data_IF_003350252855
#
_entry.id   IF_003350252855
#
_cell.length_a   1.000
_cell.length_b   1.000
_cell.length_c   1.000
_cell.angle_alpha   90.00
_cell.angle_beta   90.00
_cell.angle_gamma   90.00
#
_symmetry.space_group_name_H-M   'P 1'
#
loop_
_entity.id
_entity.type
_entity.pdbx_description
1 polymer ?
#
# COMPACT_ATOMS: atom_id res chain seq x y z
N UNK A 1 -0.57 -6.17 -4.75
CA UNK A 1 -0.93 -7.57 -5.09
C UNK A 1 0.48 -7.77 -5.94
N UNK A 2 1.26 -8.09 -5.51
CA UNK A 2 2.65 -9.12 -5.95
C UNK A 2 3.11 -9.49 -4.58
N UNK A 3 2.15 -10.57 -4.03
CA UNK A 3 2.72 -11.84 -3.22
C UNK A 3 3.53 -12.94 -3.70
N UNK A 4 4.85 -11.97 -3.66
CA UNK A 4 5.98 -13.27 -4.16
C UNK A 4 6.24 -14.33 -2.83
N UNK A 5 5.11 -15.14 -2.80
CA UNK A 5 5.57 -16.48 -2.34
C UNK A 5 6.82 -17.21 -3.80
N UNK A 6 8.05 -17.35 -2.45
CA UNK A 6 9.11 -18.28 -2.62
C UNK A 6 8.66 -19.75 -3.15
N UNK A 7 8.82 -19.49 -4.09
CA UNK A 7 8.54 -21.44 -4.80
C UNK A 7 9.77 -21.99 -5.58
N UNK A 8 10.92 -22.78 -4.65
CA UNK A 8 11.34 -22.99 -5.34
C UNK A 8 11.98 -23.34 -6.75
N UNK A 9 13.54 -23.30 -6.52
CA UNK A 9 14.49 -24.15 -7.19
C UNK A 9 15.56 -24.59 -6.37
N UNK A 10 15.29 -25.86 -5.19
CA UNK A 10 16.68 -26.52 -5.11
C UNK A 10 17.63 -26.42 -6.81
N UNK A 11 19.09 -26.24 -6.39
CA UNK A 11 20.02 -27.05 -7.30
C UNK A 11 20.68 -26.78 -6.25
N UNK A 12 21.87 -27.98 -5.83
CA UNK A 12 22.94 -28.23 -5.21
C UNK A 12 24.26 -27.25 -5.15
N UNK A 13 24.67 -26.78 -4.42
CA UNK A 13 26.14 -26.88 -4.10
C UNK A 13 26.63 -26.58 -3.07
N UNK A 14 27.43 -27.93 -2.68
CA UNK A 14 27.64 -28.03 -1.43
C UNK A 14 28.52 -26.37 -0.70
N UNK A 15 28.33 -26.03 0.67
CA UNK A 15 29.20 -24.75 1.29
C UNK A 15 29.02 -25.26 2.52
N UNK A 16 29.41 -26.11 3.35
CA UNK A 16 29.70 -26.17 4.52
C UNK A 16 29.91 -24.69 5.27
N UNK A 17 28.77 -23.84 5.95
CA UNK A 17 29.59 -23.14 7.06
C UNK A 17 28.10 -22.57 7.80
N UNK A 18 28.37 -22.86 9.01
CA UNK A 18 27.84 -22.92 10.72
C UNK A 18 26.86 -22.30 10.53
N UNK A 19 25.71 -22.50 10.83
CA UNK A 19 24.24 -22.13 10.90
C UNK A 19 24.40 -21.35 12.01
N UNK A 20 24.52 -19.93 12.31
CA UNK A 20 23.73 -18.96 12.99
C UNK A 20 22.05 -18.35 12.09
N UNK A 21 21.35 -19.13 12.73
CA UNK A 21 20.21 -18.09 12.55
C UNK A 21 19.91 -17.22 12.47
N UNK A 22 20.59 -16.01 11.66
CA UNK A 22 20.53 -15.14 11.06
C UNK A 22 18.73 -14.73 10.37
N UNK A 23 17.97 -14.39 10.86
CA UNK A 23 16.47 -13.93 10.26
C UNK A 23 17.00 -13.29 9.31
N UNK A 24 16.34 -13.25 7.70
CA UNK A 24 16.64 -12.29 6.71
C UNK A 24 16.35 -10.76 7.22
N UNK A 25 17.12 -9.78 7.20
CA UNK A 25 16.56 -8.37 7.53
C UNK A 25 15.42 -8.15 7.26
N UNK A 26 14.48 -8.23 6.60
CA UNK A 26 13.08 -8.27 6.29
C UNK A 26 12.50 -8.47 7.44
N UNK A 27 12.60 -10.11 7.62
CA UNK A 27 11.97 -10.74 8.83
C UNK A 27 12.20 -10.26 10.28
N UNK A 28 13.44 -9.82 10.43
CA UNK A 28 13.71 -8.97 11.75
C UNK A 28 13.09 -7.86 12.02
N UNK A 29 13.01 -6.66 10.55
CA UNK A 29 12.25 -5.51 10.39
C UNK A 29 10.80 -5.61 10.60
N UNK A 30 10.13 -6.20 10.14
CA UNK A 30 9.07 -6.52 10.06
C UNK A 30 8.67 -6.91 11.84
N UNK A 31 9.25 -7.94 12.41
CA UNK A 31 9.03 -8.60 13.71
C UNK A 31 9.16 -7.25 14.46
N UNK A 32 9.98 -6.35 14.70
CA UNK A 32 10.41 -5.25 15.93
C UNK A 32 9.14 -4.19 15.47
N UNK A 33 8.89 -4.03 13.73
CA UNK A 33 7.50 -3.41 13.62
C UNK A 33 6.61 -4.05 14.30
N UNK A 34 6.03 -5.15 13.80
CA UNK A 34 4.97 -5.81 14.82
C UNK A 34 4.94 -5.41 15.98
N UNK A 35 6.03 -5.98 16.79
CA UNK A 35 6.10 -5.39 18.33
C UNK A 35 5.81 -4.03 18.43
N UNK A 36 6.48 -3.15 17.87
CA UNK A 36 6.00 -1.68 18.25
C UNK A 36 4.36 -2.00 17.93
N UNK A 37 3.66 -1.74 17.25
CA UNK A 37 2.84 -1.56 16.56
C UNK A 37 1.88 -2.04 18.24
N UNK A 38 2.15 -3.72 18.46
CA UNK A 38 1.25 -4.07 18.99
C UNK A 38 1.66 -3.54 20.91
N UNK A 39 2.70 -3.24 21.24
CA UNK A 39 2.86 -3.42 22.78
C UNK A 39 2.92 -1.74 22.94
N UNK A 40 3.36 -0.90 22.02
CA UNK A 40 3.82 0.71 22.13
C UNK A 40 2.20 1.09 21.39
N UNK A 41 1.45 1.26 21.51
CA UNK A 41 0.19 2.00 21.73
C UNK A 41 0.08 3.07 21.72
N UNK A 42 0.45 3.53 22.96
CA UNK A 42 0.65 4.97 23.40
C UNK A 42 1.67 5.25 22.77
N UNK A 43 2.52 5.05 22.01
CA UNK A 43 3.51 6.06 20.62
C UNK A 43 2.81 6.45 20.05
N UNK A 44 2.40 5.12 19.08
CA UNK A 44 1.20 5.59 18.23
C UNK A 44 0.24 6.40 18.03
N UNK A 45 -0.02 6.77 19.55
CA UNK A 45 -1.15 7.83 20.15
C UNK A 45 -1.14 9.35 19.89
N UNK A 46 0.49 9.14 19.66
CA UNK A 46 1.19 11.02 20.13
C UNK A 46 1.23 11.49 18.20
N UNK A 47 0.10 12.50 18.17
CA UNK A 47 0.38 13.44 17.00
C UNK A 47 1.92 13.48 16.15
N UNK A 48 2.96 13.18 16.77
CA UNK A 48 4.37 13.30 16.50
C UNK A 48 4.46 12.07 15.71
N UNK A 49 3.61 10.54 15.72
CA UNK A 49 3.97 9.47 15.14
C UNK A 49 2.99 9.20 14.03
N UNK A 50 3.34 9.97 13.01
CA UNK A 50 2.45 9.90 12.09
C UNK A 50 2.45 8.44 11.58
N UNK A 51 1.61 7.42 11.18
CA UNK A 51 1.54 6.53 10.26
C UNK A 51 1.35 6.19 9.07
N UNK A 52 1.78 6.17 8.06
CA UNK A 52 1.06 5.72 6.78
C UNK A 52 1.51 4.68 6.40
N UNK A 53 0.56 3.64 5.97
CA UNK A 53 0.56 2.51 5.19
C UNK A 53 0.07 2.36 3.86
N UNK A 54 0.24 1.64 2.95
CA UNK A 54 -0.42 1.92 1.85
C UNK A 54 -1.61 0.64 1.98
N UNK A 55 -3.05 1.12 1.11
CA UNK A 55 -4.26 0.45 1.76
C UNK A 55 -4.66 -0.56 1.41
N UNK A 56 -3.76 -1.22 0.59
CA UNK A 56 -3.94 -2.30 -0.30
C UNK A 56 -3.92 -3.91 0.60
N UNK A 57 -3.30 -4.11 1.66
CA UNK A 57 -2.75 -5.02 2.69
C UNK A 57 -2.98 -4.81 4.47
N UNK A 58 -3.54 -5.49 4.85
CA UNK A 58 -3.43 -5.68 6.24
C UNK A 58 -2.16 -6.21 6.81
N UNK A 59 -1.11 -6.39 6.21
CA UNK A 59 -0.07 -6.90 6.42
C UNK A 59 0.93 -5.95 6.11
N UNK A 60 2.75 -5.95 6.76
CA UNK A 60 3.48 -5.10 6.17
C UNK A 60 4.62 -6.41 6.03
N UNK A 61 4.50 -6.94 4.94
CA UNK A 61 5.47 -8.22 4.39
C UNK A 61 4.68 -9.83 5.24
N UNK A 62 5.12 -10.69 5.23
CA UNK A 62 4.29 -11.86 5.47
C UNK A 62 4.63 -12.30 7.28
N UNK A 63 5.14 -11.23 7.78
CA UNK A 63 5.28 -11.48 9.52
C UNK A 63 4.81 -10.22 10.01
N UNK A 64 4.34 -9.32 9.64
CA UNK A 64 4.04 -7.76 10.86
C UNK A 64 2.60 -7.91 10.22
N UNK A 65 1.75 -8.74 11.16
CA UNK A 65 0.21 -8.29 10.45
C UNK A 65 -0.57 -6.94 11.63
N UNK A 66 -1.03 -6.25 10.92
CA UNK A 66 -2.13 -5.16 11.51
C UNK A 66 -2.84 -5.84 12.67
N UNK A 67 -3.57 -5.04 13.86
CA UNK A 67 -4.30 -4.94 14.60
C UNK A 67 -5.34 -5.34 14.85
N UNK A 68 -6.57 -5.56 14.45
CA UNK A 68 -8.17 -5.67 14.18
C UNK A 68 -8.57 -3.99 14.39
N UNK A 69 -7.67 -3.17 15.36
CA UNK A 69 -8.48 -2.03 15.97
C UNK A 69 -8.00 -1.14 14.90
N UNK A 70 -6.34 -1.48 14.26
CA UNK A 70 -5.97 -0.54 13.48
C UNK A 70 -6.41 -0.68 12.12
N UNK A 71 -6.04 -2.12 11.62
CA UNK A 71 -6.87 -2.10 10.34
C UNK A 71 -8.40 -1.44 10.38
N UNK A 72 -9.48 -1.68 11.07
CA UNK A 72 -10.59 -1.32 11.49
C UNK A 72 -10.71 0.82 10.83
N UNK A 73 -9.56 0.84 12.38
CA UNK A 73 -9.43 2.80 11.72
C UNK A 73 -8.73 3.35 10.33
N UNK A 74 -7.58 2.08 9.75
CA UNK A 74 -7.21 2.48 8.19
C UNK A 74 -8.51 2.47 7.58
N UNK A 75 -9.35 1.47 8.05
CA UNK A 75 -10.32 1.50 6.31
C UNK A 75 -12.04 2.35 6.99
N UNK A 76 -11.46 3.12 8.46
CA UNK A 76 -12.61 3.50 8.75
C UNK A 76 -12.92 5.18 7.59
N UNK A 77 -14.21 5.41 6.93
CA UNK A 77 -14.44 6.98 6.63
C UNK A 77 -15.16 7.73 7.19
N UNK A 78 -14.90 7.55 8.51
CA UNK A 78 -15.85 8.31 9.31
C UNK A 78 -15.28 9.42 9.55
N UNK A 79 -15.43 10.68 9.83
CA UNK A 79 -14.99 11.92 9.46
C UNK A 79 -13.78 12.28 11.25
N UNK A 80 -14.65 11.94 11.96
CA UNK A 80 -14.03 11.99 13.28
C UNK A 80 -12.38 10.71 13.66
N UNK A 81 -12.68 9.72 13.11
CA UNK A 81 -11.80 8.64 13.36
C UNK A 81 -10.81 7.97 12.28
N UNK A 82 -11.59 8.49 11.03
CA UNK A 82 -11.27 7.94 9.65
C UNK A 82 -10.07 8.36 8.88
N UNK A 83 -9.42 7.42 7.87
CA UNK A 83 -7.96 8.10 7.93
C UNK A 83 -8.32 8.38 6.24
N UNK A 84 -7.31 9.53 6.53
CA UNK A 84 -6.96 10.18 5.04
C UNK A 84 -6.23 9.42 3.96
N UNK A 85 -7.01 9.23 2.56
CA UNK A 85 -6.45 8.71 1.23
C UNK A 85 -5.93 9.03 0.36
N UNK A 86 -4.74 9.22 0.01
CA UNK A 86 -4.14 9.98 -1.32
C UNK A 86 -4.45 8.83 -2.57
N UNK A 87 -4.89 9.61 -3.08
CA UNK A 87 -4.93 9.25 -4.90
C UNK A 87 -3.77 10.07 -5.51
N UNK A 88 -2.78 8.99 -6.13
CA UNK A 88 -2.05 9.47 -6.88
C UNK A 88 -2.47 9.47 -8.35
N UNK A 89 -2.25 10.39 -8.95
CA UNK A 89 -2.94 10.89 -10.16
C UNK A 89 -1.68 10.96 -11.14
N UNK A 90 -1.49 9.44 -11.88
CA UNK A 90 -0.15 10.02 -12.91
C UNK A 90 -0.80 9.25 -14.17
N UNK A 91 -0.30 9.53 -15.30
CA UNK A 91 -0.57 9.73 -16.50
C UNK A 91 -0.05 7.96 -16.94
N UNK A 92 -0.83 6.83 -17.83
CA UNK A 92 -0.88 5.81 -18.31
C UNK A 92 0.54 5.53 -18.48
N UNK A 93 1.43 6.42 -19.29
CA UNK A 93 2.84 6.45 -20.15
C UNK A 93 3.57 6.32 -18.98
N UNK A 94 3.58 7.11 -18.12
CA UNK A 94 4.37 7.32 -17.17
C UNK A 94 4.61 5.88 -16.22
N UNK A 95 3.14 5.32 -15.72
CA UNK A 95 2.83 4.44 -15.17
C UNK A 95 3.83 2.93 -15.85
N UNK A 96 3.47 2.87 -17.47
CA UNK A 96 4.10 1.85 -18.22
C UNK A 96 5.70 2.12 -17.81
N UNK A 97 6.01 2.94 -18.15
CA UNK A 97 7.45 3.38 -18.15
C UNK A 97 8.12 2.67 -16.43
N UNK A 98 7.48 3.08 -15.40
CA UNK A 98 7.97 3.48 -14.36
C UNK A 98 7.71 1.71 -14.33
N UNK A 99 6.92 1.31 -14.40
CA UNK A 99 6.91 -0.58 -14.23
C UNK A 99 7.87 -1.24 -14.85
N UNK A 100 8.49 -0.96 -16.36
CA UNK A 100 9.28 -1.60 -17.33
C UNK A 100 10.56 -1.60 -16.95
N UNK A 101 10.82 -0.16 -16.40
CA UNK A 101 12.34 0.63 -15.62
C UNK A 101 12.51 -0.60 -14.33
N UNK A 102 11.72 -0.44 -13.20
CA UNK A 102 11.71 -1.04 -11.77
C UNK A 102 11.11 -2.48 -11.82
N UNK A 103 10.70 -3.20 -12.85
CA UNK A 103 10.26 -4.37 -12.48
C UNK A 103 11.57 -5.17 -14.07
N UNK A 104 12.17 -4.73 -14.59
CA UNK A 104 12.61 -5.13 -16.19
C UNK A 104 12.58 -6.57 -15.99
N UNK A 105 13.55 -6.85 -14.87
CA UNK A 105 13.86 -8.34 -14.65
C UNK A 105 12.79 -9.19 -14.59
N UNK A 106 11.70 -8.85 -14.40
CA UNK A 106 10.44 -9.61 -14.26
C UNK A 106 10.08 -10.01 -15.92
N UNK A 107 9.64 -8.10 -15.90
CA UNK A 107 9.06 -8.07 -17.47
C UNK A 107 9.61 -9.14 -18.64
N UNK A 108 11.03 -9.34 -18.39
CA UNK A 108 11.52 -9.89 -19.52
C UNK A 108 12.29 -11.20 -19.20
N UNK A 109 11.79 -12.22 -18.17
CA UNK A 109 11.49 -13.51 -17.84
C UNK A 109 10.39 -13.76 -18.47
N UNK A 110 10.51 -14.05 -19.88
CA UNK A 110 9.24 -14.45 -20.82
C UNK A 110 8.75 -15.66 -19.80
N UNK A 111 9.39 -16.94 -20.01
CA UNK A 111 8.72 -18.11 -19.51
C UNK A 111 7.87 -17.70 -17.88
N UNK A 112 8.80 -17.07 -17.00
CA UNK A 112 7.70 -16.30 -15.78
C UNK A 112 6.73 -16.08 -16.16
N UNK A 113 6.42 -15.04 -17.25
CA UNK A 113 5.52 -13.68 -17.71
C UNK A 113 4.81 -14.75 -17.71
N UNK A 114 4.58 -15.62 -18.86
CA UNK A 114 4.02 -16.73 -19.72
C UNK A 114 2.99 -17.80 -18.74
N UNK A 115 3.95 -18.04 -17.69
CA UNK A 115 3.10 -18.78 -16.56
C UNK A 115 2.17 -17.66 -15.76
N UNK A 116 2.16 -17.01 -15.13
CA UNK A 116 1.56 -15.79 -14.88
C UNK A 116 0.24 -15.96 -15.76
N UNK A 117 0.52 -15.56 -17.12
CA UNK A 117 -0.69 -15.17 -17.96
C UNK A 117 -1.51 -16.51 -17.64
N UNK A 118 -0.93 -17.57 -17.77
CA UNK A 118 -1.91 -18.63 -17.87
C UNK A 118 -2.68 -18.97 -16.47
N UNK A 119 -2.10 -18.14 -15.31
CA UNK A 119 -2.80 -18.49 -13.93
C UNK A 119 -3.87 -17.29 -14.22
N UNK A 120 -3.65 -16.05 -14.51
CA UNK A 120 -5.19 -15.67 -14.93
C UNK A 120 -6.37 -15.59 -16.07
N UNK A 121 -5.81 -16.58 -16.82
CA UNK A 121 -7.57 -17.27 -17.63
C UNK A 121 -8.55 -17.53 -16.53
N UNK A 122 -8.36 -17.65 -15.44
CA UNK A 122 -10.06 -17.43 -14.85
C UNK A 122 -10.81 -16.90 -15.24
N UNK A 123 -10.25 -15.71 -14.72
CA UNK A 123 -10.76 -14.24 -14.84
C UNK A 123 -10.54 -12.96 -16.27
N UNK A 124 -9.61 -13.90 -16.96
CA UNK A 124 -9.37 -12.59 -18.36
C UNK A 124 -9.84 -13.81 -19.62
N UNK A 125 -10.94 -12.94 -20.46
CA UNK A 125 -10.90 -13.62 -21.80
C UNK A 125 -10.01 -14.21 -22.28
N UNK A 126 -10.14 -15.12 -23.10
CA UNK A 126 -9.31 -16.27 -23.63
C UNK A 126 -8.60 -15.14 -25.26
N UNK A 127 -9.08 -14.57 -25.39
CA UNK A 127 -8.68 -13.59 -26.56
C UNK A 127 -7.67 -12.53 -26.36
N UNK A 128 -7.83 -11.74 -24.92
CA UNK A 128 -6.99 -11.06 -24.10
C UNK A 128 -5.31 -11.93 -23.79
N UNK A 129 -5.99 -12.69 -23.32
CA UNK A 129 -4.58 -13.40 -23.01
C UNK A 129 -3.88 -13.76 -24.37
N UNK A 130 -4.17 -14.24 -25.49
CA UNK A 130 -3.50 -14.43 -26.31
C UNK A 130 -3.32 -13.70 -27.17
N UNK A 131 -3.44 -11.81 -26.82
CA UNK A 131 -3.28 -10.79 -27.47
C UNK A 131 -1.69 -10.58 -26.83
N UNK A 132 -1.71 -10.49 -25.25
CA UNK A 132 -0.68 -10.30 -24.97
C UNK A 132 0.19 -11.23 -24.86
N UNK A 133 0.49 -12.54 -24.87
CA UNK A 133 1.33 -13.48 -25.52
C UNK A 133 1.68 -13.16 -26.84
N UNK A 134 1.14 -13.06 -27.76
CA UNK A 134 1.79 -12.47 -28.81
C UNK A 134 2.72 -11.21 -28.13
N UNK A 135 2.04 -10.24 -27.67
CA UNK A 135 3.26 -9.17 -27.66
C UNK A 135 4.53 -9.47 -26.88
N UNK A 136 4.37 -10.82 -25.98
CA UNK A 136 5.13 -10.87 -25.13
C UNK A 136 6.86 -11.45 -26.46
N UNK A 137 5.96 -12.34 -27.06
CA UNK A 137 6.17 -12.73 -28.40
C UNK A 137 7.31 -11.88 -28.94
N UNK A 138 6.77 -11.19 -29.29
CA UNK A 138 7.20 -9.82 -30.34
C UNK A 138 7.95 -8.58 -29.66
N UNK A 139 8.26 -9.18 -28.01
CA UNK A 139 9.19 -8.18 -27.11
C UNK A 139 8.63 -7.03 -27.07
N UNK A 140 7.01 -6.69 -27.53
CA UNK A 140 6.65 -5.01 -27.42
C UNK A 140 5.83 -5.18 -25.47
N UNK A 141 6.65 -4.88 -24.78
CA UNK A 141 6.53 -4.62 -23.55
C UNK A 141 5.19 -3.78 -22.93
N UNK A 142 5.75 -2.62 -23.99
CA UNK A 142 5.10 -1.56 -23.60
C UNK A 142 3.62 -1.67 -23.81
N UNK A 143 3.43 -2.05 -25.08
CA UNK A 143 1.63 -3.06 -25.38
C UNK A 143 1.35 -4.00 -24.25
N UNK A 144 2.46 -4.88 -24.10
CA UNK A 144 2.07 -5.93 -22.66
C UNK A 144 1.30 -4.97 -21.26
N UNK A 145 2.25 -4.00 -20.96
CA UNK A 145 1.72 -3.66 -19.40
C UNK A 145 0.94 -2.93 -19.56
N UNK A 146 0.67 -1.89 -20.68
CA UNK A 146 -0.60 -1.09 -21.01
C UNK A 146 -1.91 -1.64 -21.20
N UNK A 147 -1.74 -2.95 -21.85
CA UNK A 147 -2.86 -3.53 -21.51
C UNK A 147 -3.50 -4.00 -20.63
N UNK A 148 -2.46 -4.95 -19.58
CA UNK A 148 -2.31 -4.99 -18.50
C UNK A 148 -3.10 -4.63 -17.16
N UNK A 149 -2.88 -3.00 -17.30
CA UNK A 149 -3.00 -1.44 -16.52
C UNK A 149 -4.56 -1.68 -16.63
N UNK A 150 -4.68 -1.67 -18.21
CA UNK A 150 -6.02 -1.11 -18.78
C UNK A 150 -7.01 -2.30 -18.40
N UNK A 151 -7.05 -3.90 -18.53
CA UNK A 151 -7.85 -5.04 -18.84
C UNK A 151 -7.80 -5.62 -17.59
N UNK A 152 -7.00 -5.50 -16.21
CA UNK A 152 -6.90 -6.21 -15.21
C UNK A 152 -6.79 -5.35 -14.03
N UNK A 153 -5.90 -4.59 -14.02
CA UNK A 153 -5.48 -4.02 -12.60
C UNK A 153 -5.93 -2.29 -12.70
N UNK A 154 -6.63 -2.03 -13.11
CA UNK A 154 -7.08 -0.29 -12.90
C UNK A 154 -8.74 -1.02 -12.98
N UNK A 155 -9.27 -1.90 -13.35
CA UNK A 155 -10.79 -2.42 -12.84
C UNK A 155 -10.70 -3.02 -12.21
N UNK A 156 -9.67 -4.03 -11.49
CA UNK A 156 -10.02 -4.44 -10.43
C UNK A 156 -9.55 -3.30 -8.62
N UNK A 157 -8.61 -2.31 -9.13
CA UNK A 157 -8.48 -1.34 -8.39
C UNK A 157 -10.16 -0.52 -8.13
N UNK A 158 -10.55 -0.28 -9.39
CA UNK A 158 -11.65 1.03 -9.16
C UNK A 158 -12.79 -0.14 -8.03
N UNK A 159 -13.36 -1.42 -8.86
CA UNK A 159 -14.22 -2.22 -8.53
C UNK A 159 -13.77 -2.66 -6.88
N UNK A 160 -12.74 -3.02 -6.33
CA UNK A 160 -12.60 -3.39 -5.06
C UNK A 160 -12.54 -2.21 -3.87
N UNK A 161 -12.66 -0.97 -4.55
CA UNK A 161 -12.01 0.24 -3.69
C UNK A 161 -13.29 1.50 -3.91
N UNK A 162 -13.78 1.27 -4.63
CA UNK A 162 -15.47 2.32 -5.00
C UNK A 162 -16.05 2.65 -4.25
N UNK A 163 -16.25 2.32 -3.49
CA UNK A 163 -17.24 2.28 -2.21
C UNK A 163 -16.87 3.50 -1.05
N UNK A 164 -15.59 2.62 -0.79
CA UNK A 164 -14.72 3.05 0.26
C UNK A 164 -14.36 4.81 -0.15
N UNK A 165 -13.65 4.90 -1.30
CA UNK A 165 -13.56 5.95 -1.80
C UNK A 165 -14.25 7.16 -2.17
N UNK A 166 -15.58 6.73 -2.74
CA UNK A 166 -16.78 7.30 -2.51
C UNK A 166 -17.51 8.47 -0.99
N UNK A 167 -17.21 7.15 0.07
CA UNK A 167 -17.51 7.31 1.31
C UNK A 167 -16.11 8.12 1.88
N UNK A 168 -14.94 8.23 1.76
CA UNK A 168 -14.22 9.32 1.90
C UNK A 168 -14.08 10.20 1.76
N UNK A 169 -14.63 10.30 0.20
CA UNK A 169 -14.53 11.72 -0.86
C UNK A 169 -16.07 12.47 0.17
N UNK A 170 -16.87 11.70 0.10
CA UNK A 170 -18.43 12.31 0.54
C UNK A 170 -17.49 13.21 2.28
N UNK A 171 -16.56 12.27 3.13
CA UNK A 171 -16.60 12.31 4.71
C UNK A 171 -15.58 13.45 4.14
N UNK A 172 -14.89 14.16 3.19
CA UNK A 172 -13.36 14.80 3.05
C UNK A 172 -12.11 14.59 3.90
N UNK A 173 -12.26 13.24 3.16
CA UNK A 173 -10.76 12.02 3.91
C UNK A 173 -10.39 11.82 2.12
N UNK A 174 -10.68 11.84 1.16
CA UNK A 174 -10.12 11.58 0.00
C UNK A 174 -9.26 12.57 -0.74
N UNK A 175 -8.14 12.66 -0.83
CA UNK A 175 -6.77 14.02 -1.42
C UNK A 175 -6.38 13.17 -2.74
N UNK A 176 -6.29 14.09 -3.97
CA UNK A 176 -5.92 13.77 -5.11
C UNK A 176 -4.72 14.61 -5.46
N UNK A 177 -3.73 14.02 -5.80
CA UNK A 177 -2.38 14.82 -6.21
C UNK A 177 -1.77 13.98 -7.53
N UNK A 178 -2.11 14.85 -8.59
CA UNK A 178 -1.77 15.12 -9.69
C UNK A 178 0.17 14.99 -9.83
N UNK A 179 0.90 13.95 -10.52
CA UNK A 179 2.21 13.61 -10.68
C UNK A 179 2.56 13.72 -12.38
N UNK A 180 3.61 14.34 -12.62
CA UNK A 180 3.87 13.88 -14.09
C UNK A 180 4.18 12.71 -14.18
N UNK A 181 5.38 12.50 -13.52
CA UNK A 181 6.24 11.02 -13.46
C UNK A 181 6.28 10.60 -12.33
N UNK A 182 6.53 9.09 -11.91
CA UNK A 182 7.17 8.42 -10.26
C UNK A 182 8.68 8.56 -10.32
N UNK A 183 9.18 9.37 -9.85
CA UNK A 183 10.45 9.72 -9.63
C UNK A 183 10.36 10.27 -7.99
N UNK A 184 11.66 9.33 -7.36
CA UNK A 184 12.17 9.59 -6.12
C UNK A 184 11.72 11.24 -5.44
N UNK A 185 12.81 12.18 -6.14
CA UNK A 185 12.45 13.30 -6.11
C UNK A 185 10.97 14.34 -5.98
N UNK A 186 10.32 13.76 -7.15
CA UNK A 186 8.75 13.84 -6.90
C UNK A 186 7.63 13.30 -5.91
N UNK A 187 7.98 12.12 -5.48
CA UNK A 187 7.63 11.96 -4.43
C UNK A 187 7.62 12.70 -2.85
N UNK A 188 9.50 12.90 -2.95
CA UNK A 188 9.86 13.54 -1.37
C UNK A 188 9.51 15.21 -1.68
N UNK A 189 9.42 15.93 -2.79
CA UNK A 189 8.96 17.07 -2.70
C UNK A 189 7.62 17.77 -3.33
N UNK A 190 6.76 16.37 -3.46
CA UNK A 190 5.42 17.03 -3.44
C UNK A 190 4.41 16.00 -3.07
N UNK A 191 4.73 14.64 -2.81
CA UNK A 191 3.85 13.86 -1.69
C UNK A 191 3.92 13.89 -0.59
N UNK A 192 5.42 13.56 0.44
CA UNK A 192 5.43 13.98 1.30
C UNK A 192 5.16 15.01 2.19
N UNK A 193 5.53 16.23 1.78
CA UNK A 193 5.08 17.12 2.24
C UNK A 193 3.30 17.28 2.35
N UNK A 194 2.44 17.12 1.78
CA UNK A 194 1.43 17.00 1.61
C UNK A 194 0.72 15.85 2.59
N UNK A 195 1.10 14.94 1.81
CA UNK A 195 1.19 13.37 3.39
C UNK A 195 1.39 14.18 4.99
N UNK A 196 2.18 14.98 4.85
CA UNK A 196 2.56 15.50 6.70
C UNK A 196 1.58 16.76 7.16
N UNK A 197 1.48 17.28 5.71
CA UNK A 197 0.15 18.47 6.31
C UNK A 197 -1.40 18.21 6.49
N UNK A 198 -1.82 16.78 6.17
CA UNK A 198 -2.80 16.25 6.10
C UNK A 198 -2.59 15.88 7.49
N UNK A 199 -1.85 15.12 7.84
CA UNK A 199 -1.60 14.77 9.08
C UNK A 199 -1.74 15.96 10.48
N UNK A 200 -0.89 16.76 10.28
CA UNK A 200 -0.77 17.70 11.02
C UNK A 200 -2.30 18.84 11.04
N UNK A 201 -3.06 18.98 10.00
CA UNK A 201 -4.20 19.44 10.16
C UNK A 201 -5.39 18.98 11.10
N UNK A 202 -5.15 17.85 11.02
CA UNK A 202 -6.18 16.23 11.53
C UNK A 202 -5.74 16.34 13.03
N UNK A 203 -4.55 17.08 13.46
CA UNK A 203 -4.77 17.19 15.11
C UNK A 203 -4.94 18.14 15.56
N UNK A 204 -4.32 19.18 14.98
CA UNK A 204 -4.85 21.03 15.58
C UNK A 204 -6.56 20.85 16.04
N UNK A 205 -7.05 20.33 15.07
CA UNK A 205 -8.76 19.53 15.18
C UNK A 205 -9.11 19.04 16.33
N UNK A 206 -8.32 18.27 16.47
CA UNK A 206 -8.61 16.86 17.72
C UNK A 206 -7.61 18.22 19.39
N UNK A 207 -7.15 19.04 19.10
CA UNK A 207 -6.30 19.30 20.19
C UNK A 207 -7.46 20.61 20.95
N UNK A 208 -7.99 21.44 19.57
CA UNK A 208 -8.79 22.21 19.96
C UNK A 208 -9.98 21.50 20.23
N UNK A 209 -10.89 20.73 20.13
CA UNK A 209 -11.66 19.85 20.62
C UNK A 209 -11.66 19.72 21.90
N UNK A 210 -10.54 18.95 22.35
CA UNK A 210 -10.56 18.13 23.60
C UNK A 210 -10.20 19.45 24.77
N UNK A 211 -9.57 20.40 23.96
CA UNK A 211 -9.56 21.43 25.15
C UNK A 211 -10.89 22.36 25.51
N UNK A 212 -11.71 22.04 24.51
CA UNK A 212 -13.46 22.88 25.09
C UNK A 212 -13.90 21.35 26.08
N UNK A 213 -13.48 20.40 25.24
CA UNK A 213 -14.19 19.15 26.07
C UNK A 213 -13.75 19.28 27.89
N UNK A 214 -12.29 19.09 28.02
CA UNK A 214 -12.12 19.68 29.43
C UNK A 214 -12.26 21.10 30.35
N UNK A 215 -12.95 21.65 29.13
CA UNK A 215 -13.93 23.01 29.96
C UNK A 215 -15.47 22.50 30.28
N UNK A 216 -15.98 21.82 29.88
CA UNK A 216 -17.36 21.67 30.10
C UNK A 216 -17.78 20.37 31.00
N UNK A 217 -16.60 19.58 31.80
CA UNK A 217 -16.90 18.34 32.42
C UNK A 217 -17.12 19.10 34.01
N UNK A 218 -18.40 19.48 34.90
CA UNK A 218 -18.33 19.41 36.12
C UNK A 218 -17.34 18.94 37.03
N UNK A 219 -16.84 19.56 37.97
CA UNK A 219 -15.91 19.01 39.62
C UNK A 219 -16.90 18.53 40.22
N UNK A 220 -17.47 17.29 39.90
CA UNK A 220 -17.89 16.31 40.83
C UNK A 220 -17.28 15.42 41.84
N UNK A 221 -16.38 16.79 42.96
CA UNK A 221 -15.66 16.17 44.08
C UNK A 221 -16.91 15.28 44.78
N UNK A 222 -17.32 14.08 44.67
CA UNK A 222 -16.99 13.06 46.01
C UNK A 222 -17.41 13.48 46.92
N UNK A 223 -18.77 13.39 48.01
CA UNK A 223 -19.23 13.23 49.13
C UNK A 223 -18.40 13.47 50.37
N UNK A 224 -18.78 14.37 51.27
CA UNK A 224 -18.27 14.14 52.86
C UNK A 224 -19.58 15.07 53.27
#
# INVERSE_FOLDING_TARGET
>A
MFGGGNVLSDSDTNYHQSTTNKGSPQKFFESQLHHVIMTNKHRLSSCKNILWIECESRYVGPVCGLSDGLWSRLRSTDPNVGTHRIWIDITEEARVAWILENYSTATRNVPQILAILKSLNEYIPNKLINQWTEMIHREDFTSFVTGLLRHHYDPLYIKNRHQMMEDAKNNGLFHRISLPNVDKTMIQTRIIPQILDLAYTTTISSDINQHRLHHLLPKSHVAG
#
